data_IF_101044483077
#
_entry.id   IF_101044483077
#
_cell.length_a   1.000
_cell.length_b   1.000
_cell.length_c   1.000
_cell.angle_alpha   90.00
_cell.angle_beta   90.00
_cell.angle_gamma   90.00
#
_symmetry.space_group_name_H-M   'P 1'
#
loop_
_entity.id
_entity.type
_entity.pdbx_description
1 polymer ?
#
# COMPACT_ATOMS: atom_id res chain seq x y z
N UNK A 1 -8.64 -18.01 -3.99
CA UNK A 1 -8.48 -17.05 -3.00
C UNK A 1 -7.74 -15.48 -2.84
N UNK A 2 -7.62 -14.61 -1.64
CA UNK A 2 -6.79 -13.42 -2.07
C UNK A 2 -5.33 -14.24 -2.29
N UNK A 3 -4.61 -14.70 -1.68
CA UNK A 3 -3.28 -15.06 -1.79
C UNK A 3 -2.80 -15.95 -3.20
N UNK A 4 -3.98 -16.60 -4.10
CA UNK A 4 -4.13 -16.66 -5.62
C UNK A 4 -3.64 -15.97 -6.21
N UNK A 5 -5.08 -15.02 -6.14
CA UNK A 5 -4.91 -13.83 -6.61
C UNK A 5 -3.66 -12.67 -7.29
N UNK A 6 -3.39 -12.55 -5.76
CA UNK A 6 -1.95 -11.85 -5.58
C UNK A 6 -1.10 -12.48 -6.36
N UNK A 7 -0.94 -13.91 -6.47
CA UNK A 7 0.21 -14.97 -6.86
C UNK A 7 0.10 -14.16 -8.38
N UNK A 8 -0.75 -14.88 -8.80
CA UNK A 8 -1.16 -14.43 -10.58
C UNK A 8 -0.90 -12.85 -10.65
N UNK A 9 -1.35 -11.70 -10.48
CA UNK A 9 -0.89 -10.88 -10.43
C UNK A 9 0.43 -10.39 -10.34
N UNK A 10 1.39 -10.80 -9.15
CA UNK A 10 3.21 -10.73 -9.16
C UNK A 10 3.75 -11.58 -9.47
N UNK A 11 3.09 -12.83 -10.35
CA UNK A 11 4.13 -13.81 -11.09
C UNK A 11 4.79 -14.78 -10.14
N UNK A 12 4.15 -14.72 -8.46
CA UNK A 12 4.37 -15.76 -7.33
C UNK A 12 4.47 -17.01 -8.09
N UNK A 13 5.40 -17.98 -7.83
CA UNK A 13 5.12 -19.07 -8.17
C UNK A 13 4.34 -19.79 -7.01
N UNK A 14 3.54 -20.82 -7.22
CA UNK A 14 2.61 -21.50 -6.16
C UNK A 14 2.64 -22.77 -6.22
N UNK A 15 2.63 -23.95 -5.88
CA UNK A 15 2.69 -25.61 -5.52
C UNK A 15 1.59 -25.78 -5.73
N UNK A 16 1.23 -26.62 -6.11
CA UNK A 16 0.02 -27.82 -6.16
C UNK A 16 -0.63 -28.55 -5.07
N UNK A 17 -1.77 -28.57 -4.55
CA UNK A 17 -1.56 -29.07 -3.16
C UNK A 17 -1.69 -29.32 -1.60
N UNK A 18 -0.73 -27.76 -1.71
CA UNK A 18 0.23 -27.25 -0.08
C UNK A 18 -1.08 -27.74 1.20
N UNK A 19 -0.54 -28.65 1.66
CA UNK A 19 -1.78 -29.15 2.55
C UNK A 19 -1.97 -27.64 4.02
N UNK A 20 -3.21 -27.31 4.61
CA UNK A 20 -3.70 -26.33 5.17
C UNK A 20 -4.51 -26.95 6.26
N UNK A 21 -3.94 -26.28 7.65
CA UNK A 21 -5.20 -27.18 8.67
C UNK A 21 -5.39 -25.80 9.01
N UNK A 22 -6.40 -26.25 9.83
CA UNK A 22 -7.41 -24.95 10.69
C UNK A 22 -7.21 -23.84 9.85
N UNK A 23 -8.76 -24.15 8.76
CA UNK A 23 -8.82 -22.86 7.99
C UNK A 23 -10.10 -22.92 8.40
N UNK A 24 -10.38 -21.76 8.69
CA UNK A 24 -11.92 -21.53 9.01
C UNK A 24 -12.89 -21.17 7.85
N UNK A 25 -13.99 -22.25 7.63
CA UNK A 25 -14.83 -21.75 6.60
C UNK A 25 -16.38 -21.10 6.84
N UNK A 26 -16.57 -20.03 6.57
CA UNK A 26 -17.22 -19.11 7.15
C UNK A 26 -19.00 -19.81 6.52
N UNK A 27 -19.03 -21.04 5.32
CA UNK A 27 -20.12 -21.23 5.33
C UNK A 27 -20.79 -22.30 5.81
N UNK A 28 -19.86 -23.06 6.18
CA UNK A 28 -20.35 -24.77 7.59
C UNK A 28 -19.73 -23.70 9.02
N UNK A 29 -19.50 -22.76 8.92
CA UNK A 29 -19.27 -21.96 10.74
C UNK A 29 -17.92 -22.48 11.25
N UNK A 30 -17.06 -23.99 10.17
CA UNK A 30 -16.43 -25.13 11.20
C UNK A 30 -14.63 -24.88 10.79
N UNK A 31 -13.83 -25.25 11.62
CA UNK A 31 -12.46 -25.26 11.06
C UNK A 31 -12.06 -26.56 10.19
N UNK A 32 -12.01 -26.41 9.08
CA UNK A 32 -11.65 -27.68 8.24
C UNK A 32 -9.95 -27.80 7.93
N UNK A 33 -9.93 -28.96 7.39
CA UNK A 33 -8.07 -29.27 6.96
C UNK A 33 -8.16 -29.71 5.31
N UNK A 34 -7.50 -28.69 4.26
CA UNK A 34 -7.81 -28.72 2.95
C UNK A 34 -6.35 -28.72 2.33
N UNK A 35 -5.96 -28.63 0.85
CA UNK A 35 -5.34 -29.07 0.03
C UNK A 35 -5.38 -27.66 -0.56
N UNK A 36 -4.64 -26.66 -1.28
CA UNK A 36 -5.02 -25.71 -1.88
C UNK A 36 -3.43 -25.31 -2.84
N UNK A 37 -3.35 -24.77 -3.86
CA UNK A 37 -2.46 -24.26 -4.80
C UNK A 37 -2.28 -22.79 -4.00
N UNK A 38 -1.05 -22.60 -3.48
CA UNK A 38 -0.57 -21.90 -2.72
C UNK A 38 1.05 -21.65 -3.00
N UNK A 39 1.62 -20.66 -2.63
CA UNK A 39 3.23 -20.27 -2.53
C UNK A 39 3.39 -21.10 -0.83
N UNK A 40 4.94 -21.81 -1.15
CA UNK A 40 5.61 -21.72 0.10
C UNK A 40 7.10 -21.31 0.66
N UNK A 41 7.41 -21.47 1.58
CA UNK A 41 8.01 -20.97 1.78
C UNK A 41 9.49 -21.59 1.95
N UNK A 42 10.36 -21.18 0.97
CA UNK A 42 11.90 -21.91 0.58
C UNK A 42 12.83 -22.50 1.69
N UNK A 43 12.55 -21.86 3.26
CA UNK A 43 13.04 -22.52 4.18
C UNK A 43 12.77 -23.93 5.10
N UNK A 44 11.00 -23.92 4.89
CA UNK A 44 10.71 -25.45 5.37
C UNK A 44 9.41 -25.67 4.83
N UNK A 45 9.40 -25.22 3.43
CA UNK A 45 7.89 -25.61 2.70
C UNK A 45 7.00 -25.61 3.11
N UNK A 46 6.54 -24.48 3.93
CA UNK A 46 5.62 -24.55 4.85
C UNK A 46 4.39 -23.42 3.77
N UNK A 47 2.76 -23.54 3.87
CA UNK A 47 2.15 -22.53 3.43
C UNK A 47 2.17 -21.26 3.56
N UNK A 48 2.59 -20.07 2.56
CA UNK A 48 2.86 -18.97 2.56
C UNK A 48 1.56 -18.67 2.52
N UNK A 49 0.33 -17.71 2.94
CA UNK A 49 -1.22 -16.98 3.14
C UNK A 49 -0.58 -15.72 3.05
N UNK A 50 -0.93 -15.31 1.76
CA UNK A 50 -1.05 -13.37 1.89
C UNK A 50 -1.96 -12.51 2.23
N UNK A 51 -2.13 -11.70 2.91
CA UNK A 51 -3.05 -11.26 3.48
C UNK A 51 -3.15 -9.72 3.13
N UNK A 52 -4.28 -9.30 2.87
CA UNK A 52 -4.59 -7.35 2.39
C UNK A 52 -4.14 -7.07 3.60
N UNK A 53 -2.64 -5.69 2.85
CA UNK A 53 -2.34 -4.99 4.08
C UNK A 53 -3.13 -4.60 5.20
N UNK A 54 -3.94 -4.09 4.71
CA UNK A 54 -5.45 -2.87 5.20
C UNK A 54 -5.72 -3.84 6.13
N UNK A 55 -6.36 -4.99 6.03
CA UNK A 55 -6.33 -5.98 7.91
C UNK A 55 -4.97 -5.70 8.85
N UNK A 56 -3.85 -5.57 7.92
CA UNK A 56 -3.06 -5.75 8.95
C UNK A 56 -2.77 -4.72 9.59
N UNK A 57 -3.50 -3.96 10.42
CA UNK A 57 -3.23 -3.15 11.13
C UNK A 57 -2.16 -3.24 12.41
N UNK A 58 -0.92 -3.23 11.91
CA UNK A 58 0.10 -3.47 13.67
C UNK A 58 -0.36 -2.12 14.58
N UNK A 59 -1.60 -2.77 15.78
CA UNK A 59 -1.59 -1.68 16.57
C UNK A 59 -1.40 -2.15 17.79
N UNK A 60 0.16 -1.65 18.21
CA UNK A 60 0.78 -2.17 19.54
C UNK A 60 0.68 -1.17 20.37
N UNK A 61 -0.93 -0.49 20.45
CA UNK A 61 -1.42 0.48 21.59
C UNK A 61 -1.04 -0.65 22.93
N UNK A 62 -2.11 -1.80 22.52
CA UNK A 62 -1.43 -2.77 24.17
C UNK A 62 -0.89 -3.53 23.59
N UNK A 63 0.82 -3.92 24.09
CA UNK A 63 1.87 -4.80 23.62
C UNK A 63 2.55 -4.43 24.95
N UNK A 64 3.54 -5.91 25.02
CA UNK A 64 4.54 -6.64 25.47
C UNK A 64 5.50 -5.76 25.91
N UNK A 65 6.23 -5.03 24.66
CA UNK A 65 7.45 -3.76 24.68
C UNK A 65 6.89 -3.06 25.22
N UNK A 66 5.44 -2.36 25.07
CA UNK A 66 5.08 -0.63 25.76
C UNK A 66 4.75 -1.27 27.54
N UNK A 67 4.27 -2.01 27.62
CA UNK A 67 3.84 -2.53 28.84
C UNK A 67 5.39 -2.75 29.88
N UNK A 68 6.20 -3.29 29.05
CA UNK A 68 7.70 -3.20 29.71
C UNK A 68 8.52 -1.78 29.84
N UNK A 69 7.92 -1.39 29.34
CA UNK A 69 8.50 -0.11 29.24
C UNK A 69 8.19 1.15 30.47
N UNK A 70 6.64 0.86 30.18
CA UNK A 70 5.59 1.64 31.37
C UNK A 70 5.93 1.19 32.70
N UNK A 71 5.30 0.05 32.63
CA UNK A 71 5.06 -0.69 33.96
C UNK A 71 5.90 -1.29 34.74
N UNK A 72 6.80 -2.08 34.22
CA UNK A 72 7.93 -2.36 34.33
C UNK A 72 9.62 -2.27 34.43
N UNK A 73 9.58 -1.14 33.81
CA UNK A 73 11.06 -0.01 33.70
C UNK A 73 11.22 -0.04 35.30
N UNK A 74 10.60 0.65 35.99
CA UNK A 74 11.02 0.67 37.24
C UNK A 74 11.43 -0.31 38.06
N UNK A 75 10.78 -1.66 38.16
CA UNK A 75 10.93 -2.82 38.86
C UNK A 75 12.46 -3.12 38.07
N UNK A 76 12.72 -3.35 37.01
CA UNK A 76 14.07 -3.33 36.09
C UNK A 76 15.38 -2.71 36.77
N UNK A 77 14.96 -0.92 36.95
CA UNK A 77 15.86 -0.20 37.34
C UNK A 77 15.87 -0.43 39.23
N UNK A 78 15.10 -0.95 39.64
CA UNK A 78 15.08 -1.60 41.24
C UNK A 78 15.91 -2.54 41.38
N UNK A 79 16.03 -3.60 40.64
CA UNK A 79 16.53 -4.70 40.79
C UNK A 79 17.61 -4.75 40.38
N UNK A 80 18.29 -3.37 39.73
CA UNK A 80 19.70 -3.16 39.99
C UNK A 80 20.72 -4.41 39.14
N UNK A 81 20.22 -4.53 37.79
CA UNK A 81 21.01 -5.32 36.85
C UNK A 81 22.24 -4.35 36.65
N UNK A 82 23.45 -4.36 37.39
CA UNK A 82 24.55 -4.22 37.08
C UNK A 82 25.56 -5.21 36.51
N UNK A 83 25.54 -5.49 35.40
CA UNK A 83 26.01 -6.23 34.41
C UNK A 83 26.12 -7.96 35.31
N UNK A 84 25.45 -8.74 34.97
CA UNK A 84 25.45 -10.02 35.22
C UNK A 84 25.64 -10.66 33.46
N UNK A 85 25.94 -10.25 32.52
CA UNK A 85 26.41 -11.09 31.14
C UNK A 85 27.67 -10.94 30.97
N UNK A 86 28.94 -12.00 31.60
CA UNK A 86 30.01 -12.32 31.40
C UNK A 86 29.75 -13.93 32.07
N UNK A 87 28.55 -15.07 31.89
CA UNK A 87 28.42 -16.56 31.98
C UNK A 87 27.92 -17.31 30.44
N UNK A 88 29.24 -17.76 30.27
CA UNK A 88 29.22 -18.16 28.76
C UNK A 88 27.87 -19.53 29.10
N UNK A 89 27.07 -19.29 27.93
CA UNK A 89 26.17 -20.49 28.01
C UNK A 89 24.19 -20.11 29.13
N UNK A 90 24.34 -19.12 29.13
CA UNK A 90 23.15 -18.80 29.63
C UNK A 90 22.80 -17.95 28.83
N UNK A 91 21.22 -18.05 29.48
CA UNK A 91 20.30 -17.34 28.48
C UNK A 91 20.35 -16.15 28.28
N UNK A 92 19.55 -15.58 26.69
CA UNK A 92 19.57 -14.07 26.40
C UNK A 92 18.85 -13.35 27.89
N UNK A 93 19.52 -12.04 27.18
CA UNK A 93 19.23 -10.49 28.36
C UNK A 93 17.60 -10.66 28.03
N UNK A 94 17.09 -11.30 26.95
CA UNK A 94 15.88 -10.76 26.25
C UNK A 94 14.49 -11.55 26.97
N UNK A 95 15.21 -13.13 27.29
CA UNK A 95 14.75 -14.04 28.00
C UNK A 95 14.55 -13.93 29.13
N UNK A 96 15.48 -13.75 30.25
CA UNK A 96 15.68 -13.49 31.23
C UNK A 96 14.91 -12.39 31.86
N UNK A 97 14.49 -11.26 30.99
CA UNK A 97 13.68 -10.02 31.46
C UNK A 97 12.06 -10.90 31.38
N UNK A 98 11.73 -11.66 30.04
CA UNK A 98 10.65 -12.02 29.83
C UNK A 98 10.21 -13.12 30.80
N UNK A 99 11.00 -13.63 31.45
CA UNK A 99 10.81 -14.45 32.57
C UNK A 99 10.38 -13.75 33.83
N UNK A 100 11.16 -12.46 34.00
CA UNK A 100 10.72 -11.84 35.46
C UNK A 100 9.51 -11.45 35.26
N UNK A 101 9.34 -10.41 34.18
CA UNK A 101 7.63 -10.41 33.63
C UNK A 101 6.68 -11.00 33.82
N UNK A 102 6.80 -11.98 33.19
CA UNK A 102 5.95 -13.40 33.96
C UNK A 102 5.88 -13.78 35.19
N UNK A 103 7.19 -13.90 36.00
CA UNK A 103 6.89 -14.16 37.45
C UNK A 103 6.14 -13.29 38.25
N UNK A 104 6.01 -12.13 38.08
CA UNK A 104 5.80 -10.91 38.93
C UNK A 104 4.10 -10.80 38.25
N UNK A 105 3.68 -10.27 36.89
CA UNK A 105 2.70 -10.48 36.46
C UNK A 105 1.68 -11.68 37.07
N UNK A 106 2.16 -12.81 37.43
CA UNK A 106 1.40 -13.50 37.55
C UNK A 106 1.18 -13.53 39.46
N UNK A 107 2.18 -12.73 39.52
CA UNK A 107 1.66 -12.38 41.25
C UNK A 107 0.91 -11.32 41.49
N UNK A 108 1.26 -10.23 40.54
CA UNK A 108 0.60 -9.08 40.72
C UNK A 108 -0.09 -8.73 39.41
N UNK A 109 -1.45 -9.27 38.95
CA UNK A 109 -2.02 -9.24 37.74
C UNK A 109 -2.63 -7.42 37.50
N UNK A 110 -2.78 -6.93 38.89
CA UNK A 110 -3.42 -5.41 38.75
C UNK A 110 -2.85 -4.59 38.22
N UNK A 111 -1.06 -4.98 37.90
CA UNK A 111 -0.01 -4.28 37.02
C UNK A 111 -0.62 -4.55 35.44
N UNK A 112 -1.14 -5.46 35.06
CA UNK A 112 -1.66 -5.90 34.08
C UNK A 112 -2.52 -5.16 33.85
N UNK A 113 -3.46 -5.30 34.41
CA UNK A 113 -5.16 -4.47 34.27
C UNK A 113 -4.90 -3.13 34.83
N UNK A 114 -4.13 -2.37 35.45
CA UNK A 114 -3.53 -0.92 35.31
C UNK A 114 -3.38 -0.45 34.20
N UNK A 115 -2.32 -1.36 33.22
CA UNK A 115 -1.76 -0.74 31.97
C UNK A 115 -2.51 -0.69 31.16
N UNK A 116 -3.66 -1.84 31.23
CA UNK A 116 -5.05 -2.20 30.09
C UNK A 116 -5.93 -0.96 30.31
N UNK A 117 -6.26 -0.82 31.54
CA UNK A 117 -7.07 0.34 31.82
C UNK A 117 -6.52 1.84 31.15
N UNK A 118 -5.25 2.37 31.56
CA UNK A 118 -5.00 3.64 31.03
C UNK A 118 -4.55 3.16 29.65
N UNK A 119 -4.75 2.36 28.71
CA UNK A 119 -4.57 2.23 27.28
C UNK A 119 -5.58 2.41 27.15
N UNK A 120 -6.95 1.73 27.48
CA UNK A 120 -8.47 1.71 27.41
C UNK A 120 -8.87 3.04 27.30
N UNK A 121 -8.59 4.07 28.62
CA UNK A 121 -9.04 5.58 28.67
C UNK A 121 -8.96 6.68 27.84
N UNK A 122 -7.79 5.88 27.27
CA UNK A 122 -6.60 6.73 26.06
C UNK A 122 -6.85 6.10 24.64
N UNK A 123 -8.01 5.85 24.71
CA UNK A 123 -8.05 4.70 23.21
C UNK A 123 -8.28 5.43 21.99
N UNK A 124 -8.45 6.87 22.06
CA UNK A 124 -8.24 7.80 20.77
C UNK A 124 -7.44 8.07 20.51
N UNK A 125 -6.15 8.33 21.22
CA UNK A 125 -4.88 8.13 20.73
C UNK A 125 -4.24 6.66 20.13
N UNK A 126 -4.88 5.95 20.02
CA UNK A 126 -4.75 4.38 19.60
C UNK A 126 -4.45 4.50 17.94
N UNK A 127 -3.29 4.92 17.11
CA UNK A 127 -3.08 4.97 16.08
C UNK A 127 -2.57 3.28 15.67
N UNK A 128 -2.89 2.98 14.31
CA UNK A 128 -2.17 2.23 13.75
C UNK A 128 -0.43 2.90 13.41
N UNK A 129 0.07 1.58 13.73
CA UNK A 129 1.91 1.90 13.74
C UNK A 129 2.09 2.08 12.41
N UNK A 130 2.35 2.70 11.35
CA UNK A 130 2.99 2.49 10.14
C UNK A 130 4.25 2.18 10.27
N UNK A 131 5.39 2.20 11.53
CA UNK A 131 6.55 1.90 11.74
C UNK A 131 7.15 0.45 11.07
N UNK A 132 6.17 -0.57 10.91
CA UNK A 132 6.81 -1.40 10.27
C UNK A 132 7.44 -1.42 8.85
N UNK A 133 7.45 -0.29 8.11
CA UNK A 133 8.32 -0.54 6.79
C UNK A 133 9.93 0.67 7.22
N UNK A 134 10.35 -0.49 6.77
CA UNK A 134 12.13 -0.23 6.83
C UNK A 134 12.54 0.49 6.00
N UNK A 135 12.96 2.14 6.35
CA UNK A 135 13.32 3.19 5.43
C UNK A 135 14.53 2.61 4.80
N UNK A 136 15.25 2.15 4.98
CA UNK A 136 16.60 0.88 3.63
C UNK A 136 15.45 0.55 2.71
N UNK A 137 14.31 0.05 3.20
CA UNK A 137 14.03 -1.28 2.11
C UNK A 137 13.50 -0.50 1.10
N UNK A 138 13.28 0.99 1.79
CA UNK A 138 12.24 1.79 0.62
C UNK A 138 13.30 2.36 -0.30
N UNK A 139 14.65 2.61 0.33
CA UNK A 139 15.62 3.18 -0.76
C UNK A 139 15.96 2.35 -1.89
N UNK A 140 16.43 0.81 -1.77
CA UNK A 140 16.77 0.12 -2.56
C UNK A 140 15.33 -0.48 -3.56
N UNK A 141 14.42 -0.57 -2.88
CA UNK A 141 13.14 -0.66 -3.76
C UNK A 141 12.97 0.83 -4.78
N UNK A 142 13.15 1.59 -3.99
CA UNK A 142 12.60 2.90 -5.16
C UNK A 142 13.86 2.97 -6.51
N UNK A 143 15.23 2.32 -6.03
CA UNK A 143 16.06 2.74 -6.82
C UNK A 143 16.30 0.97 -7.82
N UNK A 144 15.44 0.34 -7.52
CA UNK A 144 15.45 -0.92 -8.64
C UNK A 144 14.01 -0.86 -9.29
N UNK A 145 13.27 0.08 -8.65
CA UNK A 145 11.79 0.80 -9.57
C UNK A 145 12.35 1.76 -10.49
N UNK A 146 13.34 2.62 -10.26
CA UNK A 146 13.41 3.56 -11.15
C UNK A 146 14.11 2.71 -11.97
N UNK A 147 15.25 1.96 -12.09
CA UNK A 147 16.02 1.38 -13.07
C UNK A 147 15.28 0.34 -13.87
N UNK A 148 14.40 -0.14 -13.46
CA UNK A 148 13.26 -1.21 -14.04
C UNK A 148 12.38 -0.35 -15.23
N UNK A 149 11.90 1.16 -14.32
CA UNK A 149 11.18 1.79 -15.61
C UNK A 149 11.92 2.55 -16.94
N UNK A 150 12.65 2.62 -16.43
CA UNK A 150 14.30 3.55 -17.49
C UNK A 150 14.68 2.12 -18.24
N UNK A 151 14.58 0.61 -17.92
CA UNK A 151 14.89 -0.35 -18.90
C UNK A 151 13.42 -0.24 -19.89
N UNK A 152 12.38 -0.05 -19.71
CA UNK A 152 11.35 -0.72 -20.54
C UNK A 152 11.10 0.61 -22.02
N UNK A 153 10.98 -0.15 -22.96
CA UNK A 153 11.33 0.51 -24.51
C UNK A 153 10.42 1.82 -24.69
N UNK A 154 10.66 2.43 -24.91
CA UNK A 154 9.40 3.66 -25.51
C UNK A 154 8.80 2.98 -26.86
N UNK A 155 7.75 2.85 -26.63
CA UNK A 155 6.73 2.28 -28.27
C UNK A 155 6.02 0.98 -27.71
N UNK A 156 5.12 0.94 -28.70
CA UNK A 156 3.88 -0.12 -28.60
C UNK A 156 4.38 -1.81 -28.16
N UNK A 157 5.40 -2.32 -28.32
CA UNK A 157 6.38 -3.26 -28.00
C UNK A 157 6.44 -3.25 -26.70
N UNK A 158 6.81 -2.60 -26.29
CA UNK A 158 6.85 -2.66 -24.59
C UNK A 158 5.85 -1.55 -23.85
N UNK A 159 4.26 -1.81 -24.34
CA UNK A 159 3.84 -1.41 -23.45
C UNK A 159 2.89 -1.94 -22.68
N UNK A 160 3.03 -3.12 -22.79
CA UNK A 160 2.60 -4.13 -21.39
C UNK A 160 3.54 -4.04 -20.52
N UNK A 161 4.80 -4.19 -20.67
CA UNK A 161 5.85 -4.15 -19.72
C UNK A 161 5.46 -2.65 -18.84
N UNK A 162 5.87 -1.72 -19.58
CA UNK A 162 5.65 -0.74 -19.29
C UNK A 162 4.11 -0.52 -17.78
N UNK A 163 2.78 -0.70 -18.68
CA UNK A 163 1.23 -0.83 -18.04
C UNK A 163 2.39 -1.68 -16.75
N UNK A 164 2.64 -2.62 -16.86
CA UNK A 164 3.08 -3.73 -15.75
C UNK A 164 4.18 -2.44 -14.68
N UNK A 165 5.16 -2.12 -15.28
CA UNK A 165 5.99 -1.79 -14.10
C UNK A 165 5.62 -0.31 -13.75
N UNK A 166 4.28 0.10 -14.21
CA UNK A 166 3.61 1.37 -13.79
C UNK A 166 2.80 1.09 -12.75
N UNK A 167 2.03 0.11 -12.92
CA UNK A 167 1.03 -0.73 -11.39
C UNK A 167 2.10 -1.04 -10.22
N UNK A 168 3.23 -1.68 -10.47
CA UNK A 168 3.72 -1.66 -9.58
C UNK A 168 4.55 -0.31 -8.97
N UNK A 169 5.09 0.35 -9.66
CA UNK A 169 5.40 1.47 -8.84
C UNK A 169 4.20 2.78 -8.26
N UNK A 170 3.02 2.20 -8.42
CA UNK A 170 1.84 2.93 -8.17
C UNK A 170 1.46 2.40 -6.60
N UNK A 171 1.46 1.26 -6.92
CA UNK A 171 1.30 -0.09 -5.68
C UNK A 171 2.25 0.48 -4.30
N UNK A 172 3.60 0.96 -5.01
CA UNK A 172 4.82 1.23 -4.20
C UNK A 172 4.55 2.48 -3.59
N UNK A 173 4.22 3.57 -4.40
CA UNK A 173 4.23 4.66 -3.65
C UNK A 173 3.18 4.88 -2.70
N UNK A 174 1.69 4.14 -3.30
CA UNK A 174 0.58 4.65 -2.71
C UNK A 174 0.01 4.21 -1.61
N UNK A 175 0.82 3.02 -1.75
CA UNK A 175 0.23 1.94 -0.25
C UNK A 175 0.48 2.95 0.98
N UNK A 176 -0.19 3.06 2.12
CA UNK A 176 -1.86 2.68 2.12
C UNK A 176 -2.53 2.98 1.59
N UNK A 177 -2.30 4.62 0.98
CA UNK A 177 -3.54 5.44 0.78
C UNK A 177 -4.59 4.67 -0.27
N UNK A 178 -3.86 3.98 -1.53
CA UNK A 178 -4.07 3.52 -2.60
C UNK A 178 -4.19 1.77 -2.53
N UNK A 179 -5.40 0.91 -2.64
CA UNK A 179 -4.84 -0.17 -2.30
C UNK A 179 -5.70 -1.13 -3.64
N UNK A 180 -5.69 -2.72 -3.56
CA UNK A 180 -6.18 -3.51 -4.35
C UNK A 180 -5.62 -2.99 -6.23
N UNK A 181 -4.64 -2.60 -6.63
CA UNK A 181 -4.17 -2.15 -7.72
C UNK A 181 -4.23 -3.01 -8.79
N UNK A 182 -5.08 -3.28 -10.04
CA UNK A 182 -5.12 -4.07 -10.27
C UNK A 182 -5.07 -3.72 -12.12
N UNK A 183 -4.33 -4.32 -12.88
CA UNK A 183 -4.92 -3.77 -14.78
C UNK A 183 -6.46 -4.64 -14.90
N UNK A 184 -6.78 -4.25 -15.33
CA UNK A 184 -8.33 -4.38 -15.73
C UNK A 184 -8.27 -5.32 -16.82
N UNK A 185 -8.10 -6.88 -16.84
CA UNK A 185 -8.42 -7.78 -17.89
C UNK A 185 -10.07 -7.14 -18.72
N UNK A 186 -10.17 -7.17 -20.15
CA UNK A 186 -11.52 -7.10 -20.93
C UNK A 186 -12.47 -7.57 -20.17
N UNK A 187 -13.61 -6.62 -20.22
CA UNK A 187 -15.16 -7.06 -20.13
C UNK A 187 -15.43 -8.16 -20.99
N UNK A 188 -16.62 -8.86 -20.90
CA UNK A 188 -16.78 -10.07 -21.69
C UNK A 188 -17.89 -9.06 -23.18
N UNK A 189 -17.39 -8.12 -23.00
CA UNK A 189 -17.95 -7.57 -24.44
C UNK A 189 -17.16 -6.69 -25.34
N UNK A 190 -15.86 -6.64 -24.66
CA UNK A 190 -14.34 -6.24 -25.56
C UNK A 190 -13.96 -4.51 -25.49
N UNK A 191 -15.09 -3.73 -25.82
CA UNK A 191 -14.93 -2.63 -26.38
C UNK A 191 -14.22 -1.60 -25.29
N UNK A 192 -14.03 -1.49 -23.89
CA UNK A 192 -13.79 -0.88 -23.11
C UNK A 192 -12.28 -1.62 -22.51
N UNK A 193 -10.99 -0.90 -22.47
CA UNK A 193 -10.27 -1.16 -21.85
C UNK A 193 -9.49 0.25 -21.04
N UNK A 194 -9.32 -0.15 -19.78
CA UNK A 194 -8.83 0.61 -18.64
C UNK A 194 -7.89 0.06 -18.08
N UNK A 195 -6.42 1.04 -18.63
CA UNK A 195 -4.94 -0.03 -18.00
C UNK A 195 -4.52 -0.11 -16.41
N UNK A 196 -5.09 0.88 -15.83
CA UNK A 196 -5.47 0.00 -14.17
C UNK A 196 -6.21 1.45 -13.06
N UNK A 197 -6.79 0.66 -12.29
CA UNK A 197 -7.70 0.68 -11.19
C UNK A 197 -7.21 0.58 -9.82
N UNK A 198 -6.87 1.54 -8.70
CA UNK A 198 -7.11 1.13 -7.65
C UNK A 198 -8.73 1.77 -6.78
N UNK A 199 -8.73 1.27 -5.89
CA UNK A 199 -9.82 1.41 -4.43
C UNK A 199 -8.66 2.29 -3.59
N UNK A 200 -9.81 3.54 -3.45
CA UNK A 200 -9.35 4.95 -2.40
C UNK A 200 -9.81 4.19 -1.35
N UNK A 201 -9.01 3.53 -0.33
CA UNK A 201 -9.21 3.64 1.41
C UNK A 201 -8.53 4.23 2.38
N UNK A 202 -7.67 5.18 1.12
CA UNK A 202 -7.28 6.10 2.26
C UNK A 202 -7.91 7.11 3.88
N UNK A 203 -7.33 6.65 4.43
CA UNK A 203 -7.91 8.55 5.28
C UNK A 203 -7.29 9.83 5.33
N UNK A 204 -6.30 10.14 4.93
CA UNK A 204 -5.70 11.37 4.34
C UNK A 204 -6.44 12.24 3.64
N UNK A 205 -6.70 13.29 4.56
CA UNK A 205 -7.09 14.53 3.42
C UNK A 205 -7.93 15.14 2.25
N UNK A 206 -6.65 14.22 1.36
CA UNK A 206 -6.40 14.82 0.38
C UNK A 206 -7.11 13.95 -0.37
N UNK A 207 -7.29 12.35 -0.48
CA UNK A 207 -7.67 11.46 -0.85
C UNK A 207 -8.97 11.26 -0.40
N UNK A 208 -9.35 11.55 0.89
CA UNK A 208 -10.92 11.89 1.45
C UNK A 208 -11.80 12.53 0.28
N UNK A 209 -11.07 13.99 0.24
CA UNK A 209 -11.34 14.79 -0.35
C UNK A 209 -11.80 14.06 -2.24
N UNK A 210 -10.87 13.70 -2.47
CA UNK A 210 -11.46 13.08 -3.91
C UNK A 210 -12.01 12.01 -3.46
N UNK A 211 -12.18 10.95 -2.97
CA UNK A 211 -13.70 10.19 -2.49
C UNK A 211 -14.82 11.12 -2.29
N UNK A 212 -15.26 12.17 -1.77
CA UNK A 212 -16.12 12.87 -1.71
C UNK A 212 -16.76 13.55 -3.02
N UNK A 213 -15.59 14.52 -3.11
CA UNK A 213 -15.80 15.54 -4.22
C UNK A 213 -15.80 15.07 -5.84
N UNK A 214 -15.11 14.36 -5.82
CA UNK A 214 -14.97 13.32 -6.94
C UNK A 214 -15.41 12.08 -7.73
N UNK A 215 -15.70 11.98 -6.53
CA UNK A 215 -16.54 10.64 -6.39
C UNK A 215 -15.77 9.09 -6.27
N UNK A 216 -14.27 9.68 -6.29
CA UNK A 216 -13.59 8.67 -6.13
C UNK A 216 -13.08 7.23 -5.56
N UNK A 217 -14.13 6.85 -5.17
CA UNK A 217 -13.87 5.70 -4.70
C UNK A 217 -12.60 4.73 -5.61
N UNK A 218 -12.55 4.81 -6.68
CA UNK A 218 -12.01 4.45 -7.62
C UNK A 218 -10.70 5.17 -8.27
N UNK A 219 -9.70 4.95 -8.14
CA UNK A 219 -9.17 5.88 -8.82
C UNK A 219 -8.29 5.46 -10.04
N UNK A 220 -8.33 5.71 -11.10
CA UNK A 220 -8.24 5.12 -12.66
C UNK A 220 -6.69 6.02 -13.11
N UNK A 221 -5.32 5.08 -13.61
CA UNK A 221 -4.14 5.29 -14.07
C UNK A 221 -4.44 5.15 -15.79
N UNK A 222 -4.46 5.88 -16.91
CA UNK A 222 -4.50 5.48 -17.95
C UNK A 222 -2.65 5.29 -18.57
N UNK A 223 -2.00 4.35 -18.97
CA UNK A 223 -0.52 4.17 -19.56
C UNK A 223 -0.57 4.59 -20.96
N UNK A 224 0.56 5.58 -21.19
CA UNK A 224 0.41 5.49 -22.90
C UNK A 224 2.33 5.83 -22.90
N UNK A 225 2.86 4.51 -23.47
CA UNK A 225 4.36 4.14 -23.66
C UNK A 225 4.24 5.07 -24.52
N UNK A 226 3.99 6.07 -25.00
CA UNK A 226 4.91 6.71 -26.25
C UNK A 226 5.41 8.04 -26.42
N UNK A 227 6.42 8.44 -26.97
CA UNK A 227 7.16 9.62 -27.45
C UNK A 227 6.14 11.00 -27.76
N UNK A 228 4.59 10.90 -27.69
CA UNK A 228 3.96 12.05 -27.78
C UNK A 228 2.52 11.37 -27.21
N UNK A 229 1.67 12.64 -26.36
CA UNK A 229 0.72 11.53 -26.33
C UNK A 229 -0.81 12.66 -27.05
N UNK A 230 -1.31 12.09 -28.67
CA UNK A 230 -2.51 12.61 -28.83
C UNK A 230 -3.91 12.53 -27.76
N UNK A 231 -4.65 13.78 -28.29
CA UNK A 231 -6.49 13.88 -28.04
C UNK A 231 -6.74 12.73 -27.81
N UNK A 232 -6.58 11.48 -28.67
CA UNK A 232 -7.33 10.53 -28.40
C UNK A 232 -7.10 9.79 -27.02
N UNK A 233 -6.42 9.63 -26.59
CA UNK A 233 -5.92 9.00 -25.19
C UNK A 233 -6.59 10.35 -23.68
N UNK A 234 -6.64 11.31 -23.85
CA UNK A 234 -7.64 12.14 -23.29
C UNK A 234 -9.49 11.87 -23.38
N UNK A 235 -9.46 11.61 -24.65
CA UNK A 235 -10.60 11.50 -24.73
C UNK A 235 -11.28 10.07 -24.21
N UNK A 236 -10.36 8.85 -24.12
CA UNK A 236 -10.49 8.11 -23.95
C UNK A 236 -10.74 7.38 -22.69
N UNK A 237 -9.97 8.39 -21.68
CA UNK A 237 -9.83 8.82 -20.62
C UNK A 237 -10.83 9.38 -19.87
N UNK A 238 -11.28 10.60 -20.21
CA UNK A 238 -12.85 11.17 -20.14
C UNK A 238 -13.72 10.31 -20.27
N UNK A 239 -13.83 9.40 -21.28
CA UNK A 239 -15.10 8.63 -21.37
C UNK A 239 -15.45 7.48 -20.07
N UNK A 240 -13.93 7.01 -19.46
CA UNK A 240 -14.57 6.07 -18.25
C UNK A 240 -14.56 7.28 -17.38
N UNK A 241 -14.08 8.32 -16.64
CA UNK A 241 -14.66 9.14 -16.00
C UNK A 241 -15.94 9.48 -16.19
N UNK A 242 -16.60 9.55 -14.29
CA UNK A 242 -18.01 9.62 -14.28
C UNK A 242 -18.74 8.99 -13.19
N UNK A 243 -19.76 8.84 -12.80
CA UNK A 243 -20.59 8.82 -11.27
C UNK A 243 -19.96 7.05 -10.95
N UNK A 244 -19.58 6.01 -12.00
CA UNK A 244 -19.35 4.66 -11.57
C UNK A 244 -17.68 4.51 -11.01
N UNK A 245 -17.07 5.29 -11.49
CA UNK A 245 -15.44 5.42 -11.63
C UNK A 245 -14.90 6.85 -10.55
N UNK A 246 -15.75 7.97 -10.97
CA UNK A 246 -15.10 8.63 -10.19
C UNK A 246 -14.77 9.81 -11.43
N UNK A 247 -14.64 10.73 -10.91
CA UNK A 247 -14.65 12.48 -11.87
C UNK A 247 -13.06 12.53 -11.88
N UNK A 248 -11.94 12.33 -11.54
CA UNK A 248 -10.60 12.42 -11.27
C UNK A 248 -9.60 11.12 -12.07
N UNK A 249 -9.30 11.32 -13.17
CA UNK A 249 -8.27 10.27 -13.58
C UNK A 249 -7.20 10.97 -14.21
N UNK A 250 -6.19 9.88 -13.68
CA UNK A 250 -4.74 9.90 -14.35
C UNK A 250 -4.18 9.48 -15.82
N UNK A 251 -3.58 10.19 -16.27
CA UNK A 251 -2.85 9.88 -18.10
C UNK A 251 -0.84 9.54 -17.33
N UNK A 252 -0.66 8.66 -17.12
CA UNK A 252 0.98 8.20 -16.77
C UNK A 252 1.85 8.19 -18.42
N UNK A 253 2.42 8.96 -18.26
CA UNK A 253 3.49 8.89 -19.72
C UNK A 253 5.02 9.03 -19.64
N UNK A 254 5.79 8.75 -20.81
CA UNK A 254 7.06 8.48 -20.56
C UNK A 254 7.62 10.17 -20.50
N UNK A 255 6.93 11.30 -21.49
CA UNK A 255 7.23 12.17 -21.48
C UNK A 255 6.66 13.22 -20.66
N UNK A 256 6.47 14.54 -20.53
CA UNK A 256 5.72 15.56 -20.27
C UNK A 256 5.31 15.87 -20.89
N UNK A 257 3.82 16.36 -20.61
CA UNK A 257 2.37 16.15 -21.84
C UNK A 257 2.76 17.49 -22.86
N UNK A 258 2.64 18.14 -23.79
CA UNK A 258 2.87 18.67 -24.78
C UNK A 258 1.38 19.78 -24.73
N UNK A 259 1.86 21.34 -24.79
CA UNK A 259 0.83 22.29 -24.36
C UNK A 259 -0.27 21.87 -25.11
N UNK A 260 -1.03 21.18 -26.15
CA UNK A 260 -1.78 20.53 -26.51
C UNK A 260 -2.27 19.90 -25.66
N UNK A 261 -2.25 19.03 -25.41
CA UNK A 261 -2.54 17.68 -24.64
C UNK A 261 -3.31 18.01 -23.46
N UNK A 262 -2.22 19.84 -22.59
CA UNK A 262 -2.53 20.40 -21.51
C UNK A 262 -3.92 20.99 -21.89
N UNK A 263 -3.79 21.50 -22.94
CA UNK A 263 -5.02 22.35 -23.23
C UNK A 263 -6.67 21.28 -23.40
N UNK A 264 -6.04 20.05 -24.06
CA UNK A 264 -7.35 19.18 -24.65
C UNK A 264 -7.67 18.92 -22.64
N UNK A 265 -6.78 18.37 -21.68
CA UNK A 265 -7.40 18.34 -20.51
C UNK A 265 -8.61 19.48 -19.57
N UNK A 266 -8.01 20.84 -19.83
CA UNK A 266 -8.56 21.96 -19.50
C UNK A 266 -10.27 22.11 -20.47
N UNK A 267 -9.70 21.74 -21.75
CA UNK A 267 -11.18 21.48 -22.27
C UNK A 267 -12.22 20.59 -22.16
N UNK A 268 -11.52 19.12 -21.93
CA UNK A 268 -12.55 18.06 -20.95
C UNK A 268 -13.14 18.49 -19.75
N UNK A 269 -12.22 19.47 -19.01
CA UNK A 269 -12.78 19.85 -17.61
C UNK A 269 -14.17 21.17 -17.68
N UNK A 270 -13.88 22.11 -18.37
CA UNK A 270 -14.68 23.00 -18.87
C UNK A 270 -15.90 22.83 -19.41
N UNK A 271 -15.65 21.51 -20.70
CA UNK A 271 -17.19 20.82 -21.48
C UNK A 271 -17.66 20.12 -20.16
N UNK A 272 -17.24 19.36 -19.73
CA UNK A 272 -18.21 18.01 -18.95
C UNK A 272 -18.97 19.10 -17.58
N UNK A 273 -19.95 18.48 -17.87
CA UNK A 273 -20.97 18.49 -16.66
C UNK A 273 -21.33 17.02 -16.12
N UNK A 274 -20.91 16.50 -14.79
CA UNK A 274 -20.49 17.27 -13.70
C UNK A 274 -18.61 17.42 -13.89
N UNK A 275 -18.11 18.22 -13.36
CA UNK A 275 -16.69 18.56 -14.46
C UNK A 275 -15.39 17.51 -13.98
N UNK A 276 -14.69 16.86 -15.17
CA UNK A 276 -14.07 16.04 -14.67
C UNK A 276 -12.91 16.56 -15.05
N UNK A 277 -11.81 16.06 -14.02
CA UNK A 277 -10.50 16.42 -13.91
C UNK A 277 -9.17 15.03 -14.50
N UNK A 278 -8.79 15.18 -15.40
CA UNK A 278 -7.70 14.47 -15.94
C UNK A 278 -6.15 15.15 -15.52
N UNK A 279 -5.81 14.30 -14.80
CA UNK A 279 -3.84 14.87 -14.47
C UNK A 279 -2.90 14.14 -14.86
N UNK A 280 -1.42 14.56 -15.73
CA UNK A 280 -0.45 14.10 -16.04
C UNK A 280 0.59 14.00 -15.19
N UNK A 281 1.11 12.52 -15.27
CA UNK A 281 1.94 12.03 -14.54
C UNK A 281 2.93 11.85 -15.48
N UNK A 282 3.95 12.13 -15.71
CA UNK A 282 5.29 11.36 -16.35
C UNK A 282 6.56 10.69 -15.79
N UNK A 283 7.15 9.95 -16.06
CA UNK A 283 8.52 9.21 -15.62
C UNK A 283 9.58 10.15 -14.60
N UNK A 284 9.62 11.30 -15.61
CA UNK A 284 10.12 12.75 -13.87
C UNK A 284 9.55 12.79 -13.02
N UNK A 285 8.11 12.64 -12.95
CA UNK A 285 7.18 12.40 -11.74
C UNK A 285 7.04 11.67 -10.89
N UNK A 286 7.22 10.59 -11.94
CA UNK A 286 7.52 8.89 -11.05
C UNK A 286 8.56 9.18 -10.01
N UNK A 287 10.03 9.37 -10.46
CA UNK A 287 11.26 9.42 -10.24
C UNK A 287 11.00 10.42 -9.14
N UNK A 288 10.21 11.05 -9.36
CA UNK A 288 10.52 12.08 -7.81
C UNK A 288 9.98 11.46 -6.75
N UNK A 289 8.43 11.20 -7.19
CA UNK A 289 7.46 10.46 -6.02
C UNK A 289 8.70 8.97 -5.43
N UNK A 290 9.68 8.11 -6.02
CA UNK A 290 10.31 7.62 -5.87
C UNK A 290 11.26 7.92 -4.69
N UNK A 291 11.78 8.97 -5.07
CA UNK A 291 12.67 9.76 -4.35
C UNK A 291 12.10 10.35 -2.96
N UNK A 292 11.16 10.59 -2.89
CA UNK A 292 10.55 10.98 -2.04
C UNK A 292 10.11 10.14 -0.84
N UNK A 293 9.44 9.01 -1.80
CA UNK A 293 8.90 7.73 -0.64
C UNK A 293 10.70 6.67 -0.22
N UNK A 294 11.65 6.86 -0.86
CA UNK A 294 12.90 6.85 -0.53
C UNK A 294 13.58 6.94 0.76
N UNK A 295 13.11 8.29 1.15
CA UNK A 295 13.66 8.87 2.49
C UNK A 295 12.04 9.50 2.91
N UNK A 296 11.46 8.23 3.37
CA UNK A 296 9.90 8.13 4.03
C UNK A 296 8.80 9.33 3.94
N UNK A 297 9.34 10.24 3.13
CA UNK A 297 8.08 11.46 2.61
C UNK A 297 6.61 10.48 1.92
N UNK A 298 5.71 11.00 2.03
CA UNK A 298 4.62 10.44 1.73
C UNK A 298 4.21 11.41 -0.04
N UNK A 299 4.28 10.42 -0.98
CA UNK A 299 4.53 11.34 -2.43
C UNK A 299 2.82 11.36 -2.89
N UNK A 300 1.59 11.11 -1.43
CA UNK A 300 0.28 12.27 -1.70
C UNK A 300 0.83 13.77 -2.06
N UNK A 301 1.81 13.87 -1.31
CA UNK A 301 1.84 15.34 -1.35
C UNK A 301 2.12 15.71 -2.90
N UNK A 302 2.75 14.99 -3.67
CA UNK A 302 2.88 15.61 -5.51
C UNK A 302 1.73 15.53 -5.90
N UNK A 303 0.82 14.61 -5.99
CA UNK A 303 -0.41 14.09 -6.69
C UNK A 303 -1.12 15.41 -6.31
N UNK A 304 -1.22 16.15 -4.78
CA UNK A 304 -2.00 16.56 -4.42
C UNK A 304 -1.96 18.28 -5.03
N UNK A 305 -0.58 18.70 -5.25
CA UNK A 305 0.38 19.64 -5.82
C UNK A 305 0.05 19.39 -7.51
N UNK A 306 0.35 18.38 -8.18
CA UNK A 306 -0.66 18.74 -9.14
C UNK A 306 -1.84 18.97 -9.44
N UNK A 307 -2.93 18.41 -8.66
CA UNK A 307 -4.24 18.99 -8.68
C UNK A 307 -4.30 20.22 -8.16
N UNK A 308 -3.82 20.99 -7.32
CA UNK A 308 -3.96 22.37 -7.24
C UNK A 308 -3.61 23.04 -8.35
N UNK A 309 -2.32 22.73 -8.77
CA UNK A 309 -1.83 23.28 -10.39
C UNK A 309 -2.93 23.17 -10.98
N UNK A 310 -3.58 22.00 -11.48
CA UNK A 310 -4.76 22.51 -12.40
C UNK A 310 -5.57 23.13 -11.94
N UNK A 311 -6.17 22.80 -11.00
CA UNK A 311 -7.62 23.88 -10.85
C UNK A 311 -7.19 25.21 -10.27
N UNK A 312 -5.97 26.16 -10.47
CA UNK A 312 -5.39 27.24 -10.28
C UNK A 312 -5.43 27.91 -11.83
N UNK A 313 -4.64 26.64 -12.64
CA UNK A 313 -4.58 27.21 -13.81
C UNK A 313 -5.74 26.75 -15.02
N UNK A 314 -6.80 26.43 -14.40
CA UNK A 314 -8.27 26.10 -15.59
C UNK A 314 -9.13 27.33 -15.46
N UNK A 315 -8.89 27.99 -13.99
CA UNK A 315 -9.73 28.97 -13.64
C UNK A 315 -9.33 30.44 -14.57
#
# INVERSE_FOLDING_TARGET
GYTQKQCAIWNIPVNKGVPVTHIFDHESRKWIDGHFDLPTSMVDNSAILLVPRRIVRALPWINYDDFVKLEFAVYLRAKGTKRRAAIKGSMSAAAAVKRDVVAVTRREIERVDRYIRVKEENAVQAQPSTGFVDDAGFRAESDQLKAQLKSVSIGRNDAAKYQQTVLEILNFLFNPELIDGELEVRTLDGTERRDIIFTNDSDMTFWDYVRSEHSGLFVMFETKNTQDLGASALNQTATYLGDRLGRLGFVVTRLRPSESAVRKAFSIYNDSNPRKIVLFICDEDIARMLDQKAVGNNPTRYIQNLYRRFRTSVQ
#
